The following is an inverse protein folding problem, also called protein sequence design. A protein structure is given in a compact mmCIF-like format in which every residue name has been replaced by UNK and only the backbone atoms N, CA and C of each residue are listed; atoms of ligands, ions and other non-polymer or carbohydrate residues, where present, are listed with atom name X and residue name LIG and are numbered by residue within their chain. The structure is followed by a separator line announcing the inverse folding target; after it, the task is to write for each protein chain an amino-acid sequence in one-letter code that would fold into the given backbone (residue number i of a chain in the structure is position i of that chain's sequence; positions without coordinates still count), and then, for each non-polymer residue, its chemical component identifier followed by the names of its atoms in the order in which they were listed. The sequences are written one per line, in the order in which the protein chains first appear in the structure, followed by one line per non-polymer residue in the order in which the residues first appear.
data_IF_869344955055
#
_entry.id   IF_869344955055
#
_cell.length_a   1.000
_cell.length_b   1.000
_cell.length_c   1.000
_cell.angle_alpha   90.00
_cell.angle_beta   90.00
_cell.angle_gamma   90.00
#
_symmetry.space_group_name_H-M   'P 1'
#
loop_
_entity.id
_entity.type
_entity.pdbx_description
1 polymer ?
#
# COMPACT_ATOMS: atom_id res chain seq x y z
N UNK A 1 -3.44 28.05 -7.36
CA UNK A 1 -4.15 26.39 -8.13
C UNK A 1 -3.88 25.37 -8.41
N UNK A 2 -2.29 25.52 -8.94
CA UNK A 2 -1.17 24.02 -9.12
C UNK A 2 -0.99 23.43 -8.01
N UNK A 3 -0.63 24.19 -6.90
CA UNK A 3 -0.43 23.54 -5.91
C UNK A 3 -1.35 23.00 -5.15
N UNK A 4 -2.79 23.36 -5.05
CA UNK A 4 -4.07 22.25 -4.50
C UNK A 4 -4.50 21.18 -5.92
N UNK A 5 -4.29 21.30 -6.87
CA UNK A 5 -3.97 20.49 -7.63
C UNK A 5 -3.50 19.16 -7.47
N UNK A 6 -2.22 19.28 -7.67
CA UNK A 6 -1.27 18.46 -7.86
C UNK A 6 -1.05 17.84 -5.67
N UNK A 7 -1.58 18.86 -5.05
CA UNK A 7 -1.51 18.27 -3.68
C UNK A 7 -2.75 17.41 -3.13
N UNK A 8 -3.58 17.40 -3.85
CA UNK A 8 -4.97 16.77 -3.75
C UNK A 8 -5.81 15.93 -4.66
N UNK A 9 -5.43 16.18 -5.73
CA UNK A 9 -6.58 15.82 -7.27
C UNK A 9 -5.28 14.92 -7.62
N UNK A 10 -4.28 15.01 -8.11
CA UNK A 10 -3.38 13.94 -9.14
C UNK A 10 -2.06 14.78 -9.04
N UNK A 11 -1.44 14.06 -9.63
CA UNK A 11 0.20 14.06 -10.06
C UNK A 11 0.98 13.08 -11.11
N UNK A 12 1.57 13.51 -11.87
CA UNK A 12 2.26 12.81 -12.96
C UNK A 12 3.63 11.93 -12.29
N UNK A 13 3.12 10.61 -12.35
CA UNK A 13 4.46 9.70 -11.79
C UNK A 13 5.71 8.87 -13.38
N UNK A 14 6.73 9.48 -13.16
CA UNK A 14 7.50 8.47 -14.42
C UNK A 14 7.96 6.47 -13.37
N UNK A 15 7.95 6.25 -14.28
CA UNK A 15 8.29 4.52 -14.38
C UNK A 15 9.90 4.61 -14.32
N UNK A 16 10.54 4.39 -13.32
CA UNK A 16 11.89 3.83 -13.30
C UNK A 16 12.43 2.53 -14.04
N UNK A 17 11.44 1.42 -13.56
CA UNK A 17 11.89 -0.07 -14.00
C UNK A 17 10.57 -0.92 -14.60
N UNK A 18 11.24 -2.23 -14.48
CA UNK A 18 10.22 -2.63 -15.37
C UNK A 18 9.71 -3.75 -14.58
N UNK A 19 9.47 -3.53 -13.59
CA UNK A 19 8.46 -4.07 -12.29
C UNK A 19 7.00 -5.04 -12.47
N UNK A 20 6.30 -3.45 -12.82
CA UNK A 20 5.14 -3.80 -13.76
C UNK A 20 5.18 -3.58 -15.10
N UNK A 21 5.97 -4.29 -16.41
CA UNK A 21 6.32 -4.85 -17.20
C UNK A 21 5.15 -6.05 -17.48
N UNK A 22 4.10 -6.01 -18.32
CA UNK A 22 3.84 -5.50 -18.86
C UNK A 22 2.83 -4.02 -19.31
N UNK A 23 2.10 -4.30 -18.42
CA UNK A 23 0.98 -3.38 -18.23
C UNK A 23 1.74 -1.59 -17.93
N UNK A 24 2.76 -1.32 -17.62
CA UNK A 24 3.57 -0.57 -17.49
C UNK A 24 4.54 -0.50 -17.77
N UNK A 25 5.30 0.39 -18.37
CA UNK A 25 6.77 -0.24 -18.85
C UNK A 25 7.78 0.95 -18.20
N UNK A 26 9.35 0.57 -17.97
CA UNK A 26 10.06 1.83 -18.06
C UNK A 26 9.97 3.07 -18.97
N UNK A 27 9.86 4.18 -18.73
CA UNK A 27 9.19 5.37 -19.59
C UNK A 27 8.23 5.77 -19.26
N UNK A 28 6.96 5.07 -19.01
CA UNK A 28 5.86 5.38 -19.05
C UNK A 28 5.21 6.81 -17.90
N UNK A 29 4.96 7.72 -18.28
CA UNK A 29 4.43 8.95 -17.13
C UNK A 29 3.58 8.24 -16.73
N UNK A 30 2.87 7.98 -15.72
CA UNK A 30 1.66 7.89 -15.02
C UNK A 30 0.91 9.13 -14.46
N UNK A 31 -0.88 9.19 -15.18
CA UNK A 31 -1.38 9.79 -14.00
C UNK A 31 -1.87 9.13 -12.88
N UNK A 32 -1.77 10.10 -11.49
CA UNK A 32 -1.99 9.38 -10.07
C UNK A 32 -3.17 9.91 -9.93
N UNK A 33 -4.09 9.56 -9.59
CA UNK A 33 -5.63 9.82 -9.17
C UNK A 33 -5.42 9.70 -7.26
N UNK A 34 -5.67 10.98 -6.80
CA UNK A 34 -5.07 10.89 -5.54
C UNK A 34 -6.27 11.04 -4.64
N UNK A 35 -7.71 12.05 -5.60
CA UNK A 35 -8.95 11.59 -5.05
C UNK A 35 -9.13 10.40 -4.62
N UNK A 36 -8.81 9.28 -6.05
CA UNK A 36 -9.24 7.67 -5.35
C UNK A 36 -9.40 7.25 -4.08
N UNK A 37 -8.27 7.46 -3.38
CA UNK A 37 -8.17 7.01 -1.97
C UNK A 37 -7.99 8.09 -1.13
N UNK A 38 -8.12 9.35 -1.33
CA UNK A 38 -8.15 10.40 -0.12
C UNK A 38 -6.68 10.80 -0.47
N UNK A 39 -6.44 12.16 0.22
CA UNK A 39 -5.03 12.39 0.70
C UNK A 39 -4.96 12.34 1.95
N UNK A 40 -3.36 11.77 2.32
CA UNK A 40 -3.13 11.25 3.42
C UNK A 40 -2.71 12.89 4.62
N UNK A 41 -3.27 13.44 5.33
CA UNK A 41 -3.36 14.58 6.07
C UNK A 41 -2.64 14.05 7.40
N UNK A 42 -1.12 14.52 7.86
CA UNK A 42 -0.60 14.20 9.57
C UNK A 42 -1.08 15.51 10.18
N UNK A 43 -1.13 15.65 11.40
CA UNK A 43 -0.61 16.47 12.12
C UNK A 43 -2.38 17.45 12.50
N UNK A 44 -2.74 17.76 13.55
CA UNK A 44 -3.58 17.97 13.81
C UNK A 44 -4.05 19.77 13.11
N UNK A 45 -3.11 20.41 13.30
CA UNK A 45 -3.24 21.74 13.52
C UNK A 45 -3.55 21.92 11.62
N UNK A 46 -3.11 21.27 10.31
CA UNK A 46 -4.00 21.34 8.93
C UNK A 46 -4.88 20.38 8.84
N UNK A 47 -5.54 19.49 10.21
CA UNK A 47 -6.78 18.98 10.24
C UNK A 47 -7.74 20.17 10.37
N UNK A 48 -7.26 21.04 11.82
CA UNK A 48 -7.75 22.19 12.08
C UNK A 48 -8.10 23.37 10.99
N UNK A 49 -6.99 23.50 9.96
CA UNK A 49 -6.98 24.54 8.68
C UNK A 49 -8.79 23.87 8.09
N UNK A 50 -8.27 22.78 7.55
CA UNK A 50 -9.52 21.83 6.71
C UNK A 50 -10.63 22.62 7.20
N UNK A 51 -10.92 21.30 8.93
CA UNK A 51 -12.58 22.05 8.99
C UNK A 51 -12.82 23.26 9.41
N UNK A 52 -11.51 24.70 9.10
CA UNK A 52 -12.07 25.67 9.11
C UNK A 52 -12.58 26.46 7.80
N UNK A 53 -12.50 25.81 6.74
CA UNK A 53 -12.83 25.84 5.32
C UNK A 53 -13.81 24.78 4.81
N UNK A 54 -13.97 23.64 5.23
CA UNK A 54 -14.94 22.22 5.05
C UNK A 54 -16.05 21.48 5.74
N UNK A 55 -16.75 22.99 6.60
CA UNK A 55 -17.45 22.68 7.94
C UNK A 55 -18.36 20.86 7.36
N UNK A 56 -18.97 20.19 8.09
CA UNK A 56 -18.62 19.12 8.82
C UNK A 56 -19.41 17.68 8.79
N UNK A 57 -20.12 17.69 7.54
CA UNK A 57 -20.96 16.34 7.03
C UNK A 57 -20.24 15.23 6.58
N UNK A 58 -18.93 15.24 6.20
CA UNK A 58 -18.86 13.65 5.77
C UNK A 58 -17.32 13.82 4.66
N UNK A 59 -16.28 14.49 5.80
CA UNK A 59 -14.64 14.36 4.89
C UNK A 59 -13.76 14.15 5.90
N UNK A 60 -14.18 13.60 6.79
CA UNK A 60 -12.85 13.52 7.92
C UNK A 60 -13.05 11.87 8.80
N UNK A 61 -12.40 10.91 8.59
CA UNK A 61 -11.94 9.55 9.40
C UNK A 61 -10.88 9.94 10.31
N UNK A 62 -11.01 10.79 11.27
CA UNK A 62 -10.34 11.39 12.26
C UNK A 62 -10.13 9.74 13.14
N UNK A 63 -8.96 9.37 13.42
CA UNK A 63 -8.50 8.06 13.94
C UNK A 63 -7.70 8.80 15.32
N UNK A 64 -8.19 8.81 16.37
CA UNK A 64 -7.09 8.88 17.33
C UNK A 64 -6.10 7.98 17.68
N UNK A 65 -6.28 7.26 17.42
CA UNK A 65 -4.61 6.53 17.29
C UNK A 65 -3.70 6.38 16.64
N UNK A 66 -3.78 7.19 15.40
CA UNK A 66 -3.27 7.33 14.55
C UNK A 66 -2.91 9.28 13.76
N UNK A 67 -1.32 9.29 13.97
CA UNK A 67 -1.24 10.73 13.48
C UNK A 67 -1.10 11.05 12.16
N UNK A 68 -2.66 10.08 11.34
CA UNK A 68 -3.05 10.73 10.10
C UNK A 68 -4.44 10.60 9.59
N UNK A 69 -5.22 11.00 8.52
CA UNK A 69 -6.47 11.34 8.32
C UNK A 69 -6.25 11.47 6.73
N UNK A 70 -7.18 10.12 5.94
CA UNK A 70 -7.33 10.77 4.72
C UNK A 70 -8.67 11.43 5.25
N UNK A 71 -8.32 12.44 3.68
CA UNK A 71 -9.53 13.36 3.51
C UNK A 71 -10.37 13.14 1.76
N UNK A 72 -10.98 13.54 1.34
CA UNK A 72 -11.69 13.76 0.07
C UNK A 72 -11.69 12.14 -0.79
N UNK A 73 -11.69 10.71 -0.26
CA UNK A 73 -11.59 9.54 -0.41
C UNK A 73 -13.03 9.16 -1.60
N UNK A 74 -13.17 9.14 -2.76
CA UNK A 74 -13.68 9.12 -3.67
C UNK A 74 -14.20 7.72 -3.91
N UNK A 75 -13.47 6.73 -3.59
CA UNK A 75 -13.52 5.09 -3.45
C UNK A 75 -12.43 4.58 -2.35
N UNK A 76 -12.52 3.13 -2.42
CA UNK A 76 -11.98 2.36 -1.33
C UNK A 76 -11.00 1.29 -1.93
N UNK A 77 -9.69 0.50 -1.54
CA UNK A 77 -8.93 0.70 -2.36
C UNK A 77 -9.19 -0.81 -2.89
N UNK A 78 -8.79 -1.40 -4.09
CA UNK A 78 -9.33 -2.82 -4.72
C UNK A 78 -8.54 -3.50 -4.67
N UNK A 79 -8.62 -4.94 -4.57
CA UNK A 79 -8.18 -6.27 -5.14
C UNK A 79 -7.61 -5.59 -6.96
N UNK A 80 -6.41 -5.41 -7.26
CA UNK A 80 -5.85 -5.58 -8.74
C UNK A 80 -5.64 -4.13 -9.25
N UNK A 81 -6.10 -3.03 -8.32
CA UNK A 81 -5.98 -1.24 -8.06
C UNK A 81 -4.14 -1.41 -8.51
N UNK A 82 -3.62 -0.49 -9.77
CA UNK A 82 -2.27 -0.68 -9.67
C UNK A 82 -2.10 0.95 -8.34
N UNK A 83 -1.49 0.86 -7.48
CA UNK A 83 -1.55 1.86 -6.63
C UNK A 83 0.18 2.50 -6.54
N UNK A 84 0.21 4.20 -6.64
CA UNK A 84 1.54 4.50 -6.26
C UNK A 84 1.90 4.57 -4.69
N UNK A 85 2.40 4.46 -3.87
CA UNK A 85 2.78 4.72 -2.87
C UNK A 85 4.45 4.96 -1.87
N UNK A 86 4.40 5.45 -1.25
CA UNK A 86 6.08 5.43 -0.40
C UNK A 86 6.73 4.53 -0.41
N UNK A 87 7.96 4.12 -1.03
CA UNK A 87 8.80 2.86 -0.89
C UNK A 87 8.68 2.86 1.17
N UNK A 88 8.49 1.71 1.13
CA UNK A 88 8.91 1.00 3.01
C UNK A 88 10.42 0.46 2.76
N UNK A 89 11.15 0.78 1.78
CA UNK A 89 12.51 0.69 2.26
C UNK A 89 13.31 2.26 2.04
N UNK A 90 12.27 2.78 1.84
CA UNK A 90 13.04 4.36 1.16
C UNK A 90 12.44 5.54 0.95
N UNK A 91 12.54 6.56 2.05
CA UNK A 91 11.03 7.31 2.29
C UNK A 91 11.21 8.08 1.34
N UNK A 92 11.72 8.72 0.66
CA UNK A 92 12.08 9.81 -0.57
C UNK A 92 11.71 9.53 -1.85
N UNK A 93 11.37 7.69 -2.07
CA UNK A 93 10.90 6.83 -3.18
C UNK A 93 9.73 6.61 -3.20
N UNK A 94 9.38 6.86 -4.47
CA UNK A 94 7.67 6.42 -4.84
C UNK A 94 7.54 5.04 -5.77
N UNK A 95 6.92 4.57 -5.02
CA UNK A 95 6.83 2.59 -6.18
C UNK A 95 5.49 2.96 -6.88
N UNK A 96 5.18 1.70 -7.54
CA UNK A 96 4.38 1.41 -8.73
C UNK A 96 4.13 -0.21 -8.54
N UNK A 97 2.69 -0.19 -7.87
CA UNK A 97 2.66 -1.72 -7.60
C UNK A 97 1.15 -2.94 -7.75
N UNK A 98 0.95 -3.32 -7.51
CA UNK A 98 -0.39 -3.95 -7.93
C UNK A 98 -1.17 -4.61 -6.60
N UNK A 99 -2.17 -3.84 -6.36
CA UNK A 99 -2.53 -4.49 -4.85
C UNK A 99 -3.33 -6.03 -5.28
N UNK A 100 -2.96 -7.19 -4.49
CA UNK A 100 -3.10 -8.64 -4.97
C UNK A 100 -3.58 -9.11 -3.37
N UNK A 101 -3.26 -8.08 -1.94
CA UNK A 101 -4.22 -8.48 -0.94
C UNK A 101 -4.74 -7.75 -0.53
N UNK A 102 -5.90 -7.43 0.48
CA UNK A 102 -6.74 -6.99 1.06
C UNK A 102 -6.50 -6.38 2.44
N UNK A 103 -6.84 -5.80 3.24
CA UNK A 103 -6.45 -5.86 4.89
C UNK A 103 -7.50 -7.39 5.37
N UNK A 104 -6.56 -8.28 6.36
CA UNK A 104 -7.65 -9.30 6.87
C UNK A 104 -7.58 -10.67 5.63
N UNK A 105 -7.22 -10.73 4.66
CA UNK A 105 -7.33 -11.48 3.86
C UNK A 105 -6.20 -12.68 4.17
N UNK A 106 -5.80 -13.69 3.87
CA UNK A 106 -4.74 -14.82 4.13
C UNK A 106 -4.37 -14.93 2.77
N UNK A 107 -3.09 -14.09 2.53
CA UNK A 107 -1.89 -14.59 1.55
C UNK A 107 -1.37 -15.61 1.75
N UNK A 108 -0.91 -16.48 1.02
CA UNK A 108 -0.26 -17.74 0.74
C UNK A 108 0.09 -17.88 -0.98
N UNK A 109 1.61 -18.18 -0.93
CA UNK A 109 2.14 -18.30 -2.54
C UNK A 109 2.70 -19.75 -2.91
N UNK A 110 2.36 -20.67 -3.46
CA UNK A 110 2.49 -22.17 -3.68
C UNK A 110 3.41 -22.00 -4.84
N UNK A 111 4.23 -22.84 -5.03
CA UNK A 111 4.70 -22.97 -6.47
C UNK A 111 4.98 -21.82 -7.36
N UNK A 112 5.32 -20.40 -6.90
CA UNK A 112 4.92 -19.21 -7.35
C UNK A 112 3.50 -18.55 -7.65
N UNK A 113 2.44 -19.50 -7.09
CA UNK A 113 1.60 -18.89 -7.41
C UNK A 113 0.82 -18.32 -6.28
N UNK A 114 0.10 -17.31 -6.25
CA UNK A 114 -0.47 -16.52 -5.25
C UNK A 114 -2.00 -16.82 -5.03
N UNK A 115 -2.13 -17.53 -3.72
CA UNK A 115 -3.55 -17.81 -2.98
C UNK A 115 -4.07 -16.88 -2.06
N UNK A 116 -5.35 -16.24 -2.33
CA UNK A 116 -6.25 -15.39 -1.67
C UNK A 116 -7.37 -15.86 -0.77
N UNK A 117 -7.54 -15.77 0.50
CA UNK A 117 -8.21 -17.14 1.08
C UNK A 117 -8.57 -18.45 0.31
N UNK A 118 -7.21 -19.11 0.29
CA UNK A 118 -7.28 -20.24 -0.25
C UNK A 118 -7.58 -20.39 -1.78
N UNK A 119 -8.16 -19.02 -2.53
CA UNK A 119 -8.73 -18.63 -4.10
C UNK A 119 -7.34 -18.28 -4.88
N UNK A 120 -7.39 -18.83 -6.34
CA UNK A 120 -5.55 -19.03 -7.31
C UNK A 120 -6.38 -17.13 -7.66
N UNK A 121 -5.09 -16.65 -7.26
CA UNK A 121 -5.24 -15.24 -7.62
C UNK A 121 -4.47 -15.27 -9.49
N UNK A 122 -4.97 -15.57 -10.28
CA UNK A 122 -4.84 -15.29 -11.54
C UNK A 122 -3.34 -14.05 -12.12
N UNK A 123 -2.22 -14.97 -12.09
CA UNK A 123 -1.15 -14.10 -12.96
C UNK A 123 -1.40 -13.60 -14.00
N UNK A 124 -1.02 -12.24 -14.49
CA UNK A 124 -1.22 -11.48 -15.61
C UNK A 124 -0.47 -11.98 -16.55
N UNK A 125 0.99 -11.94 -15.92
CA UNK A 125 2.15 -12.52 -17.25
C UNK A 125 1.60 -14.62 -16.77
N UNK A 126 0.95 -15.06 -17.63
CA UNK A 126 0.97 -16.14 -17.04
C UNK A 126 1.31 -17.37 -15.91
N UNK A 127 1.74 -18.60 -16.48
CA UNK A 127 2.59 -18.86 -15.38
C UNK A 127 3.91 -18.80 -15.67
N UNK A 128 4.56 -17.78 -15.28
CA UNK A 128 5.78 -17.94 -15.38
C UNK A 128 6.74 -17.58 -14.24
N UNK A 129 7.55 -19.08 -13.68
CA UNK A 129 8.71 -18.51 -13.09
C UNK A 129 9.32 -17.93 -12.06
N UNK A 130 8.15 -17.56 -11.40
CA UNK A 130 8.50 -18.03 -9.58
C UNK A 130 8.70 -18.47 -8.83
N UNK A 131 9.55 -18.68 -8.35
CA UNK A 131 9.94 -19.82 -7.26
C UNK A 131 9.62 -19.59 -6.06
N UNK A 132 9.02 -18.32 -5.92
CA UNK A 132 8.90 -17.50 -4.05
C UNK A 132 7.64 -18.37 -4.24
N UNK A 133 8.07 -19.26 -2.50
CA UNK A 133 6.89 -19.77 -2.02
C UNK A 133 6.84 -18.78 -0.70
N UNK A 134 5.83 -18.96 0.00
CA UNK A 134 5.08 -17.85 0.89
C UNK A 134 4.13 -18.54 2.20
N UNK A 135 4.56 -18.90 3.14
CA UNK A 135 3.73 -19.19 4.09
C UNK A 135 2.27 -18.69 4.49
N UNK A 136 0.95 -19.47 4.63
CA UNK A 136 -0.40 -18.55 4.93
C UNK A 136 0.04 -17.65 5.83
N UNK A 137 -0.11 -16.53 5.91
CA UNK A 137 -0.25 -14.93 6.39
C UNK A 137 -1.42 -14.39 6.13
N UNK A 138 -2.04 -14.21 7.14
CA UNK A 138 -2.99 -12.84 7.58
C UNK A 138 -2.43 -11.44 7.30
N UNK A 139 -2.96 -10.69 6.45
CA UNK A 139 -2.53 -9.33 6.01
C UNK A 139 -3.52 -8.47 7.53
N UNK A 140 -2.29 -8.00 8.12
CA UNK A 140 -3.26 -6.98 9.03
C UNK A 140 -4.12 -6.00 8.84
N UNK A 141 -4.85 -5.74 9.54
CA UNK A 141 -6.00 -4.93 9.34
C UNK A 141 -6.57 -4.38 10.71
N UNK A 142 -6.87 -3.02 10.35
CA UNK A 142 -7.10 -2.13 11.81
C UNK A 142 -8.45 -2.75 12.86
N UNK A 143 -7.54 -2.86 13.96
CA UNK A 143 -8.53 -3.39 14.78
C UNK A 143 -8.03 -4.52 15.13
N UNK A 144 -7.62 -5.60 14.25
CA UNK A 144 -7.30 -6.92 14.39
C UNK A 144 -5.85 -7.03 15.62
N UNK A 145 -6.30 -7.67 16.47
CA UNK A 145 -5.55 -8.41 18.00
C UNK A 145 -4.48 -9.69 17.52
N UNK A 146 -3.81 -9.71 17.90
CA UNK A 146 -2.90 -10.78 18.11
C UNK A 146 -1.88 -11.10 19.28
N UNK A 147 -1.58 -12.37 19.62
CA UNK A 147 -0.74 -12.66 20.58
C UNK A 147 0.83 -12.51 20.34
N UNK A 148 1.03 -11.86 21.29
CA UNK A 148 2.93 -11.61 21.46
C UNK A 148 3.71 -13.06 21.33
N UNK A 149 3.75 -13.36 20.74
CA UNK A 149 5.00 -14.80 20.60
C UNK A 149 6.00 -14.55 19.88
N UNK A 150 7.11 -15.25 19.83
CA UNK A 150 8.18 -15.67 18.56
C UNK A 150 7.61 -15.44 17.04
N UNK A 151 6.70 -16.30 16.95
CA UNK A 151 5.89 -16.74 15.67
C UNK A 151 5.69 -15.58 15.08
N UNK A 152 4.52 -14.52 15.84
CA UNK A 152 3.60 -13.22 15.50
C UNK A 152 4.93 -12.50 15.35
N UNK A 153 6.02 -12.48 16.07
CA UNK A 153 6.75 -11.36 16.02
C UNK A 153 7.65 -11.53 14.98
N UNK A 154 7.95 -12.75 13.73
CA UNK A 154 8.82 -12.90 13.25
C UNK A 154 8.10 -12.81 12.01
N UNK A 155 6.62 -12.43 12.02
CA UNK A 155 5.77 -11.95 10.89
C UNK A 155 5.48 -10.82 10.73
N UNK A 156 5.46 -9.93 11.72
CA UNK A 156 4.67 -8.68 12.16
C UNK A 156 5.84 -7.54 12.70
N UNK A 157 6.70 -8.19 12.83
CA UNK A 157 8.24 -7.02 13.50
C UNK A 157 8.04 -5.94 12.90
N UNK A 158 8.50 -6.00 11.65
CA UNK A 158 8.27 -4.97 10.53
C UNK A 158 7.10 -3.49 10.63
N UNK A 159 5.94 -4.02 10.53
CA UNK A 159 4.49 -3.58 11.02
C UNK A 159 4.35 -3.06 12.07
N UNK A 160 4.88 -3.52 13.00
CA UNK A 160 4.76 -3.34 15.01
C UNK A 160 6.19 -1.89 15.26
N UNK A 161 7.55 -2.38 14.60
CA UNK A 161 8.18 -1.46 14.86
C UNK A 161 8.29 0.38 14.22
N UNK A 162 8.54 -0.47 12.69
CA UNK A 162 8.92 0.15 11.53
C UNK A 162 7.46 1.14 11.38
N UNK A 163 6.08 0.83 11.05
CA UNK A 163 5.32 1.50 10.49
C UNK A 163 3.84 1.97 11.98
N UNK A 164 4.13 1.44 12.66
CA UNK A 164 2.95 1.54 14.11
C UNK A 164 4.03 2.47 15.04
N UNK A 165 5.55 2.33 15.36
CA UNK A 165 6.26 2.36 16.44
C UNK A 165 6.30 1.86 17.74
N UNK A 166 5.70 0.75 17.32
CA UNK A 166 6.05 -0.19 18.83
C UNK A 166 7.63 -0.61 18.80
N UNK A 167 7.80 -0.26 19.84
CA UNK A 167 9.10 -0.76 20.57
C UNK A 167 9.32 -1.84 21.46
N UNK A 168 9.83 -3.18 21.07
CA UNK A 168 9.76 -4.31 21.76
C UNK A 168 10.83 -4.92 22.56
N UNK A 169 11.52 -3.57 23.12
CA UNK A 169 12.14 -3.39 24.06
C UNK A 169 11.47 -3.76 25.34
N UNK A 170 10.33 -2.90 25.42
CA UNK A 170 8.99 -2.90 26.45
C UNK A 170 8.84 -4.58 26.87
N UNK A 171 9.09 -5.52 26.09
CA UNK A 171 8.47 -6.98 26.61
C UNK A 171 9.68 -8.03 27.55
N UNK A 172 10.82 -7.08 27.31
CA UNK A 172 12.05 -7.61 28.63
C UNK A 172 11.79 -7.25 30.10
N UNK A 173 11.03 -7.09 30.02
CA UNK A 173 10.43 -6.69 31.49
C UNK A 173 9.29 -7.36 32.10
N UNK A 174 9.33 -8.61 31.77
CA UNK A 174 8.34 -9.79 32.00
C UNK A 174 7.42 -9.61 33.20
N UNK A 175 6.99 -8.52 33.75
CA UNK A 175 6.25 -8.07 34.79
C UNK A 175 5.16 -7.34 34.39
N UNK A 176 4.76 -6.59 32.95
CA UNK A 176 3.99 -5.96 32.34
C UNK A 176 3.48 -6.32 31.03
N UNK A 177 3.92 -7.07 30.26
CA UNK A 177 3.77 -8.07 28.97
C UNK A 177 2.22 -7.71 28.52
N UNK A 178 2.20 -6.28 27.86
CA UNK A 178 0.97 -6.63 27.12
C UNK A 178 1.26 -7.76 26.18
N UNK A 179 0.17 -9.05 26.67
CA UNK A 179 0.11 -9.90 25.98
C UNK A 179 -0.37 -10.12 24.59
N UNK A 180 -0.56 -9.14 23.75
CA UNK A 180 -1.55 -8.95 22.41
C UNK A 180 -1.18 -7.08 22.03
N UNK A 181 -1.26 -7.22 20.41
CA UNK A 181 -0.87 -6.20 20.34
C UNK A 181 -2.26 -5.86 18.87
N UNK A 182 -2.66 -4.67 18.81
CA UNK A 182 -3.59 -4.15 18.24
C UNK A 182 -3.31 -3.52 16.82
N UNK A 183 -3.46 -3.91 15.87
CA UNK A 183 -2.67 -3.20 14.99
C UNK A 183 -3.68 -2.08 14.55
N UNK A 184 -3.44 -0.73 14.64
CA UNK A 184 -4.05 0.34 14.51
C UNK A 184 -4.46 0.72 13.12
N UNK A 185 -3.84 0.25 11.91
CA UNK A 185 -4.40 0.86 10.08
C UNK A 185 -4.33 -0.47 9.38
N UNK A 186 -4.78 -0.28 8.84
CA UNK A 186 -4.83 -1.41 7.32
C UNK A 186 -3.68 -1.65 6.56
N UNK A 187 -3.41 -2.61 6.44
CA UNK A 187 -2.59 -3.11 5.42
C UNK A 187 -2.63 -4.36 4.21
N UNK A 188 -1.59 -3.93 3.37
CA UNK A 188 -1.95 -4.52 1.65
C UNK A 188 -0.97 -5.10 1.28
N UNK A 189 -1.43 -6.25 1.01
CA UNK A 189 -0.30 -6.99 -0.09
C UNK A 189 -0.09 -6.78 -1.85
N UNK A 190 0.88 -6.31 -2.19
CA UNK A 190 1.32 -5.45 -3.50
C UNK A 190 2.59 -6.15 -4.12
N UNK A 191 2.07 -6.82 -5.53
CA UNK A 191 2.91 -7.23 -6.12
C UNK A 191 3.24 -6.60 -7.52
N UNK A 192 4.50 -6.66 -8.08
CA UNK A 192 4.49 -6.36 -9.27
C UNK A 192 3.81 -7.33 -10.61
N UNK A 193 3.52 -7.04 -11.33
CA UNK A 193 3.04 -7.65 -12.45
C UNK A 193 3.95 -8.71 -13.36
N UNK A 194 5.29 -7.76 -12.97
CA UNK A 194 6.45 -8.42 -13.68
C UNK A 194 7.01 -9.41 -12.50
N UNK A 195 6.34 -10.74 -12.08
CA UNK A 195 6.84 -11.39 -10.58
C UNK A 195 8.26 -11.52 -10.75
N UNK A 196 9.27 -12.51 -11.52
CA UNK A 196 10.25 -12.85 -11.79
C UNK A 196 11.43 -11.09 -11.59
N UNK A 197 11.37 -10.29 -11.68
CA UNK A 197 11.97 -9.19 -12.07
C UNK A 197 11.45 -7.96 -11.11
N UNK A 198 10.69 -8.55 -9.82
CA UNK A 198 9.83 -7.71 -9.02
C UNK A 198 10.39 -7.64 -7.59
N UNK A 199 10.73 -7.01 -7.30
CA UNK A 199 10.94 -6.10 -5.43
C UNK A 199 9.80 -5.72 -4.94
N UNK A 200 9.13 -6.40 -4.02
CA UNK A 200 7.68 -5.95 -4.05
C UNK A 200 7.40 -6.78 -2.56
N UNK A 201 5.87 -6.98 -1.48
CA UNK A 201 5.91 -7.48 -0.43
C UNK A 201 6.20 -8.53 -0.59
N UNK A 202 6.35 -9.57 -1.16
CA UNK A 202 7.56 -10.96 -1.09
C UNK A 202 9.23 -10.41 -0.31
N UNK A 203 9.54 -9.29 -0.43
CA UNK A 203 11.09 -8.93 0.03
C UNK A 203 10.77 -7.86 1.54
N UNK A 204 9.61 -7.30 1.43
CA UNK A 204 9.74 -6.33 2.59
C UNK A 204 8.05 -6.48 3.32
N UNK A 205 7.48 -6.97 3.00
CA UNK A 205 6.44 -7.35 3.42
C UNK A 205 5.13 -6.49 3.26
N UNK A 206 4.67 -5.92 4.21
CA UNK A 206 3.19 -5.61 3.82
C UNK A 206 3.34 -3.89 3.95
N UNK A 207 2.79 -3.73 2.96
CA UNK A 207 2.34 -2.06 2.62
C UNK A 207 1.34 -0.91 3.41
N UNK A 208 1.36 -0.58 4.58
CA UNK A 208 0.23 0.29 4.92
C UNK A 208 -0.07 1.40 4.20
N UNK A 209 -1.77 1.54 5.17
CA UNK A 209 -2.75 2.41 4.21
C UNK A 209 -2.41 3.52 3.94
N UNK A 210 -1.49 4.26 4.62
CA UNK A 210 -0.58 5.65 4.93
C UNK A 210 0.31 6.07 4.16
N UNK A 211 1.10 4.79 3.45
CA UNK A 211 2.10 5.05 2.53
C UNK A 211 1.22 5.42 0.70
N UNK A 212 -0.13 4.44 0.43
CA UNK A 212 -0.49 4.54 -0.67
C UNK A 212 -1.08 6.28 -1.23
N UNK A 213 0.03 6.63 -2.16
CA UNK A 213 -0.90 7.82 -2.65
C UNK A 213 -1.68 8.14 -3.22
N UNK A 214 -2.29 7.18 -4.23
CA UNK A 214 -3.36 7.36 -4.97
C UNK A 214 -3.11 6.28 -6.18
N UNK A 215 -4.07 5.90 -6.92
CA UNK A 215 -4.29 5.11 -7.63
C UNK A 215 -3.62 5.53 -9.35
N UNK A 216 -2.74 4.77 -9.61
CA UNK A 216 -2.41 4.83 -11.25
C UNK A 216 -3.90 4.35 -12.17
N UNK A 217 -3.94 5.30 -12.90
CA UNK A 217 -5.23 5.39 -13.79
C UNK A 217 -5.04 4.88 -15.31
N UNK A 218 -4.03 5.86 -15.72
CA UNK A 218 -3.65 6.35 -17.11
C UNK A 218 -1.67 6.07 -16.80
N UNK A 219 -1.65 5.95 -18.25
CA UNK A 219 -0.22 6.17 -19.09
C UNK A 219 -0.25 7.44 -19.41
N UNK A 220 -0.27 8.77 -19.23
CA UNK A 220 -0.42 10.19 -20.11
C UNK A 220 0.63 10.00 -21.44
N UNK A 221 1.92 9.69 -21.27
CA UNK A 221 2.72 9.47 -22.22
C UNK A 221 3.84 7.98 -22.03
N UNK A 222 4.25 8.00 -22.85
CA UNK A 222 5.72 6.88 -22.83
C UNK A 222 6.92 7.26 -23.56
N UNK A 223 7.75 7.57 -23.21
CA UNK A 223 9.50 8.55 -23.70
C UNK A 223 9.82 6.78 -24.35
N UNK A 224 9.74 5.41 -24.18
CA UNK A 224 10.30 4.21 -24.28
C UNK A 224 9.49 3.73 -25.84
N UNK A 225 7.55 4.32 -25.88
CA UNK A 225 7.08 4.07 -26.55
C UNK A 225 5.80 4.67 -27.19
N UNK A 226 5.96 5.51 -27.95
CA UNK A 226 5.51 6.72 -29.08
C UNK A 226 3.65 6.05 -28.99
N UNK A 227 3.47 5.40 -28.86
CA UNK A 227 1.98 4.85 -29.20
C UNK A 227 1.64 4.72 -27.68
N UNK A 228 2.14 4.63 -26.79
CA UNK A 228 1.58 4.72 -25.57
C UNK A 228 0.92 6.14 -25.01
N UNK A 229 0.26 6.96 -25.34
CA UNK A 229 -0.49 8.19 -24.84
C UNK A 229 -1.79 8.16 -24.72
N UNK A 230 -2.16 8.67 -23.33
CA UNK A 230 -3.53 8.52 -22.81
C UNK A 230 -4.20 7.05 -22.70
N UNK A 231 -3.47 6.33 -22.26
CA UNK A 231 -3.64 4.77 -22.10
C UNK A 231 -4.71 4.81 -21.14
N UNK A 232 -5.85 4.21 -21.03
CA UNK A 232 -6.22 3.46 -19.15
C UNK A 232 -5.63 2.11 -18.71
N UNK A 233 -5.39 2.15 -17.93
CA UNK A 233 -4.62 0.73 -17.40
C UNK A 233 -5.43 0.23 -16.70
N UNK A 234 -5.94 -0.72 -17.21
CA UNK A 234 -6.89 -1.91 -16.57
C UNK A 234 -6.72 -2.54 -15.91
#
# INVERSE_FOLDING_TARGET
MIFLFTGFIGSAYEIPSDSMSPTVIQGDYLWCNKLAYGTVVRGDIFQSFLKLIFHPSRIYFRNPELNYSRVFCTSQIRRSDIVIFKSPERNDESMVKRIVGLPGETVEMRRGMVYINSTLVKPILGEAADTCDLTAIQIPYRGMTIHLNKTSLQKFRQVMEVYEGFHISLLQDTSKIACTYTFRQDYYFALGDNRPNSRDSRSWGFVPEDYIIGRAEAVLFSTAKLNRVLRLIQ
#
